data_IF_005342934796
#
_entry.id   IF_005342934796
#
_cell.length_a   1.000
_cell.length_b   1.000
_cell.length_c   1.000
_cell.angle_alpha   90.00
_cell.angle_beta   90.00
_cell.angle_gamma   90.00
#
_symmetry.space_group_name_H-M   'P 1'
#
loop_
_entity.id
_entity.type
_entity.pdbx_description
1 polymer ?
#
# COMPACT_ATOMS: atom_id res chain seq x y z
N UNK A 1 -6.60 -15.87 -18.55
CA UNK A 1 -7.90 -16.60 -19.20
C UNK A 1 -8.92 -15.54 -19.23
N UNK A 2 -9.36 -14.79 -20.65
CA UNK A 2 -10.82 -14.74 -20.82
C UNK A 2 -11.85 -15.79 -20.79
N UNK A 3 -12.53 -15.77 -19.98
CA UNK A 3 -13.53 -17.24 -19.28
C UNK A 3 -14.04 -16.78 -19.87
N UNK A 4 -15.34 -17.67 -20.62
CA UNK A 4 -16.56 -17.15 -21.10
C UNK A 4 -17.48 -17.04 -19.08
N UNK A 5 -18.31 -15.84 -19.13
CA UNK A 5 -19.36 -15.73 -17.46
C UNK A 5 -19.89 -17.48 -17.34
N UNK A 6 -20.14 -18.53 -17.96
CA UNK A 6 -20.26 -20.12 -17.91
C UNK A 6 -19.31 -20.70 -17.04
N UNK A 7 -18.19 -20.37 -17.82
CA UNK A 7 -17.10 -21.44 -17.37
C UNK A 7 -16.63 -20.96 -16.06
N UNK A 8 -16.46 -19.25 -15.67
CA UNK A 8 -16.45 -18.95 -14.29
C UNK A 8 -17.50 -19.17 -13.31
N UNK A 9 -18.46 -19.04 -13.62
CA UNK A 9 -19.42 -19.90 -12.66
C UNK A 9 -18.95 -21.58 -12.73
N UNK A 10 -18.66 -21.75 -13.59
CA UNK A 10 -18.73 -22.97 -13.20
C UNK A 10 -18.06 -23.70 -12.28
N UNK A 11 -16.44 -22.87 -12.48
CA UNK A 11 -15.70 -22.68 -11.40
C UNK A 11 -15.70 -22.55 -9.90
N UNK A 12 -16.79 -21.21 -9.95
CA UNK A 12 -17.28 -21.18 -8.17
C UNK A 12 -17.87 -22.12 -7.62
N UNK A 13 -18.60 -23.06 -8.72
CA UNK A 13 -19.24 -23.93 -7.97
C UNK A 13 -18.35 -25.03 -8.16
N UNK A 14 -17.30 -25.45 -8.53
CA UNK A 14 -16.47 -26.57 -7.81
C UNK A 14 -15.68 -26.18 -6.59
N UNK A 15 -15.44 -24.60 -6.36
CA UNK A 15 -15.39 -24.64 -5.05
C UNK A 15 -16.22 -24.71 -3.85
N UNK A 16 -17.42 -24.61 -4.37
CA UNK A 16 -18.19 -25.01 -3.09
C UNK A 16 -18.56 -26.45 -2.67
N UNK A 17 -18.61 -27.32 -4.00
CA UNK A 17 -18.60 -28.53 -3.85
C UNK A 17 -17.10 -29.27 -3.43
N UNK A 18 -16.25 -28.30 -3.00
CA UNK A 18 -15.05 -29.41 -2.53
C UNK A 18 -15.18 -29.24 -0.97
N UNK A 19 -15.76 -28.89 -0.09
CA UNK A 19 -16.01 -28.85 1.17
C UNK A 19 -15.58 -28.17 2.31
N UNK A 20 -15.71 -26.92 1.67
CA UNK A 20 -15.93 -25.50 2.58
C UNK A 20 -17.23 -25.27 2.53
N UNK A 21 -17.44 -25.71 4.07
CA UNK A 21 -18.86 -25.36 4.31
C UNK A 21 -19.05 -23.88 4.87
N UNK A 22 -19.31 -22.84 3.80
CA UNK A 22 -19.67 -21.73 3.95
C UNK A 22 -21.06 -21.26 4.47
N UNK A 23 -21.29 -22.25 5.43
CA UNK A 23 -22.26 -21.44 6.58
C UNK A 23 -22.88 -19.93 7.03
N UNK A 24 -21.98 -19.34 6.26
CA UNK A 24 -21.98 -17.69 6.72
C UNK A 24 -22.75 -16.87 5.52
N UNK A 25 -24.00 -16.44 5.84
CA UNK A 25 -24.74 -15.97 5.28
C UNK A 25 -24.00 -14.58 4.31
N UNK A 26 -22.95 -14.01 4.68
CA UNK A 26 -22.38 -13.01 4.02
C UNK A 26 -21.85 -13.92 2.91
N UNK A 27 -20.99 -14.73 2.87
CA UNK A 27 -20.48 -15.61 2.22
C UNK A 27 -21.41 -16.29 0.76
N UNK A 28 -23.04 -16.76 1.48
CA UNK A 28 -23.75 -16.97 0.35
C UNK A 28 -24.18 -15.48 -0.30
N UNK A 29 -24.33 -14.05 0.22
CA UNK A 29 -24.63 -13.40 -0.60
C UNK A 29 -23.27 -12.40 -1.74
N UNK A 30 -22.32 -13.02 -1.49
CA UNK A 30 -21.24 -12.67 -2.49
C UNK A 30 -21.46 -13.87 -3.40
N UNK A 31 -21.48 -15.64 -3.12
CA UNK A 31 -21.86 -15.93 -3.68
C UNK A 31 -22.82 -15.71 -4.80
N UNK A 32 -24.06 -15.04 -4.10
CA UNK A 32 -25.70 -14.49 -5.51
C UNK A 32 -25.22 -13.45 -6.30
N UNK A 33 -24.09 -12.58 -5.58
CA UNK A 33 -23.83 -11.24 -6.29
C UNK A 33 -22.96 -12.19 -7.60
N UNK A 34 -21.85 -12.98 -7.07
CA UNK A 34 -20.96 -13.78 -8.33
C UNK A 34 -21.59 -14.27 -9.62
N UNK A 35 -22.87 -14.91 -9.07
CA UNK A 35 -23.96 -15.39 -10.30
C UNK A 35 -24.57 -14.82 -10.75
N UNK A 36 -24.88 -13.23 -10.65
CA UNK A 36 -25.74 -12.48 -11.06
C UNK A 36 -25.05 -11.37 -12.05
N UNK A 37 -23.70 -10.96 -12.11
CA UNK A 37 -23.03 -10.22 -12.29
C UNK A 37 -22.29 -10.66 -13.56
N UNK A 38 -22.37 -10.00 -14.75
CA UNK A 38 -21.41 -10.14 -15.95
C UNK A 38 -20.11 -10.02 -15.63
N UNK A 39 -19.61 -11.11 -14.68
CA UNK A 39 -18.15 -11.26 -14.72
C UNK A 39 -17.44 -11.82 -15.84
N UNK A 40 -16.21 -11.88 -16.20
CA UNK A 40 -15.63 -12.60 -17.13
C UNK A 40 -13.60 -12.58 -17.23
N UNK A 41 -13.66 -11.21 -16.32
CA UNK A 41 -12.51 -11.56 -15.49
C UNK A 41 -12.42 -11.87 -13.87
N UNK A 42 -11.33 -11.76 -13.49
CA UNK A 42 -11.06 -11.86 -12.44
C UNK A 42 -10.71 -10.54 -12.01
N UNK A 43 -10.64 -9.75 -12.49
CA UNK A 43 -10.57 -8.15 -12.56
C UNK A 43 -11.79 -7.38 -13.19
N UNK A 44 -12.70 -8.02 -13.33
CA UNK A 44 -13.96 -7.46 -13.17
C UNK A 44 -14.94 -7.78 -12.76
N UNK A 45 -14.69 -8.50 -11.97
CA UNK A 45 -14.90 -9.27 -10.61
C UNK A 45 -14.87 -8.25 -9.07
N UNK A 46 -13.62 -7.94 -8.97
CA UNK A 46 -13.04 -7.20 -8.15
C UNK A 46 -13.09 -5.65 -8.63
N UNK A 47 -13.31 -4.94 -9.40
CA UNK A 47 -14.05 -3.83 -10.33
C UNK A 47 -15.50 -3.77 -9.16
N UNK A 48 -16.17 -4.82 -10.15
CA UNK A 48 -17.66 -4.99 -9.12
C UNK A 48 -17.83 -5.18 -7.87
N UNK A 49 -17.43 -5.60 -7.20
CA UNK A 49 -16.83 -6.03 -5.50
C UNK A 49 -16.67 -4.36 -5.00
N UNK A 50 -16.77 -3.56 -5.63
CA UNK A 50 -16.25 -1.84 -4.98
C UNK A 50 -15.42 -1.96 -3.93
N UNK A 51 -14.28 -3.01 -4.33
CA UNK A 51 -12.69 -2.50 -3.55
C UNK A 51 -11.70 -1.77 -4.52
N UNK A 52 -11.96 -0.80 -5.08
CA UNK A 52 -11.46 0.02 -5.61
C UNK A 52 -11.02 0.51 -4.47
N UNK A 53 -9.53 0.54 -4.59
CA UNK A 53 -8.83 1.43 -3.41
C UNK A 53 -9.15 2.48 -3.17
N UNK A 54 -9.75 3.08 -4.58
CA UNK A 54 -10.72 4.74 -4.75
C UNK A 54 -12.40 5.12 -3.52
N UNK A 55 -12.84 3.59 -3.47
CA UNK A 55 -14.22 3.47 -3.05
C UNK A 55 -13.80 3.52 -1.53
N UNK A 56 -12.56 2.30 -0.78
CA UNK A 56 -12.63 2.40 0.07
C UNK A 56 -12.09 3.70 1.11
N UNK A 57 -11.30 4.53 0.20
CA UNK A 57 -10.42 5.92 0.79
C UNK A 57 -11.74 6.97 0.95
N UNK A 58 -12.90 6.77 -0.62
CA UNK A 58 -14.01 7.77 -0.26
C UNK A 58 -15.19 7.64 0.84
N UNK A 59 -15.25 6.11 1.11
CA UNK A 59 -16.34 5.39 2.00
C UNK A 59 -15.76 5.45 3.93
N UNK A 60 -13.94 5.53 3.64
CA UNK A 60 -13.73 5.27 5.25
C UNK A 60 -13.53 6.88 5.78
N UNK A 61 -13.65 8.16 5.20
CA UNK A 61 -13.58 9.04 5.50
C UNK A 61 -12.22 9.59 5.54
N UNK A 62 -11.27 9.44 5.13
CA UNK A 62 -9.86 9.22 5.27
C UNK A 62 -9.82 10.72 4.87
N UNK A 63 -9.97 10.46 3.58
CA UNK A 63 -9.80 11.89 2.73
C UNK A 63 -10.83 13.49 3.75
N UNK A 64 -11.66 13.56 3.96
CA UNK A 64 -12.82 14.19 4.94
C UNK A 64 -11.67 14.71 5.71
N UNK A 65 -11.63 13.37 6.88
CA UNK A 65 -10.70 13.46 7.81
C UNK A 65 -9.43 14.41 7.71
N UNK A 66 -8.79 14.38 6.63
CA UNK A 66 -7.72 15.64 5.92
C UNK A 66 -8.16 16.37 5.48
N UNK A 67 -8.79 16.64 5.25
CA UNK A 67 -9.62 18.11 4.21
C UNK A 67 -10.13 18.89 5.61
N UNK A 68 -9.70 18.92 6.75
CA UNK A 68 -10.71 19.59 7.69
C UNK A 68 -9.52 19.50 8.79
N UNK A 69 -8.20 18.63 9.17
CA UNK A 69 -7.25 19.15 10.45
C UNK A 69 -6.28 19.92 9.63
N UNK A 70 -5.31 20.83 10.15
CA UNK A 70 -4.50 21.76 10.13
C UNK A 70 -3.49 20.39 9.44
N UNK A 71 -3.24 20.55 8.51
CA UNK A 71 -2.20 20.59 7.36
C UNK A 71 -1.22 21.55 7.17
N UNK A 72 0.65 21.77 7.59
CA UNK A 72 0.86 22.60 6.95
C UNK A 72 2.58 22.09 6.85
N UNK A 73 3.07 22.37 5.34
CA UNK A 73 4.38 22.39 5.01
C UNK A 73 4.76 23.79 4.36
N UNK A 74 6.41 24.49 4.97
CA UNK A 74 6.67 25.39 4.69
C UNK A 74 5.39 26.65 4.74
N UNK A 75 4.45 26.71 5.89
CA UNK A 75 3.83 27.76 6.37
C UNK A 75 2.89 27.46 5.30
N UNK A 76 2.67 26.75 4.46
CA UNK A 76 1.39 26.86 3.14
C UNK A 76 0.19 25.55 3.88
N UNK A 77 -0.73 25.41 3.61
CA UNK A 77 -1.37 24.66 4.03
C UNK A 77 -1.49 23.30 3.51
N UNK A 78 -1.06 22.13 3.30
CA UNK A 78 -1.67 21.35 2.42
C UNK A 78 -2.73 21.04 1.52
N UNK A 79 -2.72 20.25 0.26
CA UNK A 79 -3.66 19.80 -0.21
C UNK A 79 -3.58 18.59 -0.39
N UNK A 80 -4.58 18.01 -1.33
CA UNK A 80 -5.04 17.02 -1.57
C UNK A 80 -3.83 15.89 -2.49
N UNK A 81 -2.94 17.03 -3.11
CA UNK A 81 -1.74 16.44 -4.48
C UNK A 81 -0.57 16.51 -3.26
N UNK A 82 -0.50 17.25 -2.21
CA UNK A 82 0.91 16.81 -1.56
C UNK A 82 0.37 15.18 -0.68
N UNK A 83 -0.80 14.77 -0.81
CA UNK A 83 -0.09 13.38 -0.48
C UNK A 83 -0.66 12.11 -1.54
N UNK A 84 -0.27 10.93 -1.18
CA UNK A 84 -0.92 9.56 -1.96
C UNK A 84 -1.62 8.72 -0.69
N UNK A 85 -2.68 8.20 -0.92
CA UNK A 85 -3.49 7.11 -0.10
C UNK A 85 -2.31 5.52 -0.82
N UNK A 86 -2.06 5.44 0.26
CA UNK A 86 -1.34 3.82 0.05
C UNK A 86 -1.42 2.31 0.76
N UNK A 87 -1.50 1.70 0.47
CA UNK A 87 -1.32 0.13 1.08
C UNK A 87 -0.41 -0.63 1.71
N UNK A 88 -0.05 -0.62 2.76
CA UNK A 88 0.86 -1.62 3.33
C UNK A 88 0.68 -3.00 2.99
N UNK A 89 1.86 -3.75 2.92
CA UNK A 89 1.56 -5.38 3.14
C UNK A 89 1.29 -5.77 4.10
N UNK A 90 2.06 -5.67 5.09
CA UNK A 90 1.71 -6.19 6.51
C UNK A 90 0.98 -5.75 7.32
N UNK A 91 0.37 -4.80 7.57
CA UNK A 91 -0.80 -4.55 8.31
C UNK A 91 -2.14 -3.82 7.61
N UNK A 92 -1.97 -4.50 6.45
CA UNK A 92 -3.52 -4.60 5.47
C UNK A 92 -4.43 -3.19 5.59
N UNK A 93 -3.75 -2.41 6.11
CA UNK A 93 -3.86 -0.48 6.48
C UNK A 93 -4.15 -0.06 5.18
N UNK A 94 -4.83 1.07 4.73
CA UNK A 94 -5.26 1.96 4.40
C UNK A 94 -4.06 3.07 5.10
N UNK A 95 -3.44 3.76 4.28
CA UNK A 95 -2.24 4.66 4.86
C UNK A 95 -2.40 5.98 4.19
N UNK A 96 -2.37 6.92 4.37
CA UNK A 96 -1.64 8.76 3.97
C UNK A 96 -0.50 8.36 4.19
N UNK A 97 0.17 9.08 2.91
CA UNK A 97 1.26 9.11 2.35
C UNK A 97 1.77 10.57 2.00
N UNK A 98 2.45 11.43 3.00
CA UNK A 98 3.22 13.05 2.57
C UNK A 98 3.76 12.66 1.69
N UNK A 99 4.12 13.48 0.49
CA UNK A 99 5.88 13.61 -0.56
C UNK A 99 5.73 12.66 -1.27
N UNK A 100 4.68 11.59 -1.92
CA UNK A 100 4.74 10.60 -2.44
C UNK A 100 5.91 10.34 -3.78
N UNK A 101 6.07 9.47 -3.97
CA UNK A 101 7.20 8.96 -4.94
C UNK A 101 6.64 9.58 -6.55
N UNK A 102 6.68 10.45 -7.27
CA UNK A 102 6.39 10.68 -8.57
C UNK A 102 7.24 10.08 -9.62
N UNK A 103 8.00 9.19 -9.53
CA UNK A 103 8.36 8.40 -10.74
C UNK A 103 9.75 9.37 -11.06
N UNK A 104 10.97 8.33 -11.81
CA UNK A 104 12.00 8.65 -12.48
C UNK A 104 12.16 10.36 -12.36
N UNK A 105 13.40 11.31 -12.17
CA UNK A 105 13.78 12.31 -12.10
C UNK A 105 12.46 13.44 -11.93
N UNK A 106 11.50 12.70 -10.85
CA UNK A 106 10.93 13.74 -10.44
C UNK A 106 11.67 13.88 -8.91
N UNK A 107 11.42 15.10 -8.47
CA UNK A 107 12.68 15.02 -7.30
C UNK A 107 11.57 15.43 -5.78
N UNK A 108 12.10 14.72 -4.48
CA UNK A 108 11.78 15.32 -3.56
C UNK A 108 11.28 16.75 -2.51
N UNK A 109 10.44 16.64 -2.13
CA UNK A 109 10.32 18.14 -1.46
C UNK A 109 11.52 18.61 -1.19
N UNK A 110 11.32 20.03 -0.96
CA UNK A 110 12.63 20.45 -0.26
C UNK A 110 12.88 20.52 1.26
N UNK A 111 14.10 20.29 1.86
CA UNK A 111 14.29 20.09 3.69
C UNK A 111 13.77 21.34 4.04
N UNK A 112 12.80 21.38 5.08
CA UNK A 112 12.89 22.55 5.80
C UNK A 112 14.07 22.65 6.49
N UNK A 113 14.28 24.16 6.03
CA UNK A 113 15.45 25.04 7.10
C UNK A 113 14.98 25.35 8.62
N UNK A 114 13.65 25.69 8.81
CA UNK A 114 13.16 25.58 10.49
C UNK A 114 12.25 24.63 10.47
N UNK A 115 11.70 24.43 11.87
CA UNK A 115 11.16 23.51 12.53
C UNK A 115 9.42 23.95 12.10
N UNK A 116 9.62 25.54 11.68
CA UNK A 116 8.56 25.96 11.81
C UNK A 116 7.64 25.81 9.91
N UNK A 117 8.94 25.59 9.73
CA UNK A 117 8.47 25.29 8.08
C UNK A 117 8.13 23.65 7.99
N UNK A 118 8.39 22.93 8.71
CA UNK A 118 8.40 21.30 8.87
C UNK A 118 6.65 21.11 8.17
N UNK A 119 6.84 19.73 8.20
CA UNK A 119 5.68 18.83 8.19
C UNK A 119 4.85 18.70 9.36
N UNK A 120 3.65 19.49 9.72
CA UNK A 120 2.91 19.45 10.59
C UNK A 120 1.26 18.94 10.34
N UNK A 121 1.01 18.38 11.13
CA UNK A 121 -0.50 17.46 10.72
C UNK A 121 -1.24 17.22 12.30
N UNK A 122 -2.38 18.03 12.28
CA UNK A 122 -2.85 17.26 13.60
C UNK A 122 -4.16 16.69 12.87
N UNK A 123 -4.25 15.51 13.49
CA UNK A 123 -5.44 14.18 13.19
C UNK A 123 -6.29 14.42 14.71
N UNK A 124 -7.49 14.09 14.40
CA UNK A 124 -8.98 14.46 15.26
C UNK A 124 -9.12 12.30 14.83
N UNK A 125 -8.96 11.71 16.19
CA UNK A 125 -9.34 10.82 15.68
C UNK A 125 -10.55 10.18 16.48
N UNK A 126 -11.48 10.66 15.83
CA UNK A 126 -12.97 9.85 16.51
C UNK A 126 -13.13 8.86 16.66
N UNK A 127 -13.38 8.93 18.06
CA UNK A 127 -13.17 7.22 19.16
C UNK A 127 -14.37 6.67 18.89
N UNK A 128 -15.56 7.28 17.67
CA UNK A 128 -16.78 6.26 17.91
C UNK A 128 -16.62 5.07 16.59
N UNK A 129 -15.89 4.86 15.81
CA UNK A 129 -15.59 4.18 14.32
C UNK A 129 -14.78 3.55 15.04
N UNK A 130 -15.37 2.54 15.88
CA UNK A 130 -14.06 1.34 16.00
C UNK A 130 -14.06 -0.03 14.85
N UNK A 131 -13.07 0.53 14.15
CA UNK A 131 -12.60 -0.29 12.55
C UNK A 131 -12.29 -1.66 13.72
N UNK A 132 -12.82 -2.61 13.77
CA UNK A 132 -12.48 -4.19 13.88
C UNK A 132 -11.58 -4.24 14.62
N UNK A 133 -11.46 -4.80 16.02
CA UNK A 133 -10.84 -5.90 16.61
C UNK A 133 -9.42 -6.75 16.19
N UNK A 134 -8.92 -6.54 15.04
CA UNK A 134 -7.51 -7.23 15.03
C UNK A 134 -6.62 -6.96 15.36
N UNK A 135 -6.42 -5.68 15.61
CA UNK A 135 -5.21 -4.52 16.84
C UNK A 135 -5.63 -3.68 17.62
N UNK A 136 -5.25 -3.99 19.15
CA UNK A 136 -5.83 -3.28 20.17
C UNK A 136 -5.06 -2.13 20.29
N UNK A 137 -4.80 -1.39 18.97
CA UNK A 137 -3.82 -0.38 18.84
C UNK A 137 -5.12 0.94 18.85
N UNK A 138 -4.85 1.80 19.86
CA UNK A 138 -5.44 3.13 20.08
C UNK A 138 -4.28 4.31 19.22
N UNK A 139 -4.25 4.80 18.54
CA UNK A 139 -3.48 5.62 18.07
C UNK A 139 -3.50 6.03 16.41
N UNK A 140 -2.29 6.47 16.12
CA UNK A 140 -1.97 6.05 14.61
C UNK A 140 -0.22 5.78 14.60
N UNK A 141 -0.19 4.75 13.76
CA UNK A 141 1.26 4.54 13.38
C UNK A 141 1.87 5.32 12.25
N UNK A 142 3.10 5.94 12.44
CA UNK A 142 4.11 6.95 11.64
C UNK A 142 4.80 6.08 11.25
N UNK A 143 5.16 5.77 9.79
CA UNK A 143 6.28 5.22 9.35
C UNK A 143 6.96 6.41 8.24
N UNK A 144 8.68 6.75 8.49
CA UNK A 144 9.06 7.50 8.12
C UNK A 144 10.39 7.05 6.69
N UNK A 145 9.96 7.03 5.80
CA UNK A 145 11.11 6.12 4.36
C UNK A 145 11.93 7.30 3.83
N UNK A 146 12.84 6.63 3.51
CA UNK A 146 13.47 8.18 2.00
C UNK A 146 12.63 7.87 1.00
N UNK A 147 12.90 8.90 0.28
CA UNK A 147 11.94 8.96 -1.01
C UNK A 147 12.54 8.49 -2.05
N UNK A 148 11.20 7.51 -2.93
CA UNK A 148 11.65 6.14 -3.72
C UNK A 148 11.06 5.05 -2.75
N UNK A 149 11.71 4.81 -1.70
CA UNK A 149 11.10 3.74 -1.14
C UNK A 149 9.87 3.24 -1.11
N UNK A 150 9.00 2.30 -1.73
CA UNK A 150 7.64 1.66 -1.90
C UNK A 150 7.34 1.71 -0.30
N UNK A 151 5.98 2.09 -0.08
CA UNK A 151 5.44 1.81 1.37
C UNK A 151 4.68 0.55 1.21
N UNK A 152 4.78 -0.21 0.66
CA UNK A 152 4.42 -1.73 0.80
C UNK A 152 5.40 -2.80 1.50
N UNK A 153 6.94 -2.35 1.04
CA UNK A 153 8.41 -2.94 1.94
C UNK A 153 9.05 -1.95 3.49
N UNK A 154 8.24 -3.05 4.12
CA UNK A 154 8.24 -2.15 5.74
C UNK A 154 10.00 -3.19 5.92
N UNK A 155 10.63 -2.43 6.36
CA UNK A 155 11.75 -2.81 7.37
C UNK A 155 11.36 -2.89 9.01
N UNK A 156 11.95 -3.48 8.98
CA UNK A 156 11.83 -3.73 10.65
C UNK A 156 11.79 -2.96 11.64
N UNK A 157 12.08 -2.03 11.65
CA UNK A 157 12.08 -0.96 12.67
C UNK A 157 11.49 0.53 12.24
N UNK A 158 10.79 0.59 11.65
CA UNK A 158 10.85 2.17 10.71
C UNK A 158 9.12 2.56 11.37
N UNK A 159 8.45 1.95 12.26
CA UNK A 159 7.13 2.09 13.16
C UNK A 159 7.24 3.25 13.96
N UNK A 160 6.77 3.95 14.31
CA UNK A 160 6.74 5.02 15.47
C UNK A 160 4.99 5.14 15.73
N UNK A 161 4.83 4.55 16.68
CA UNK A 161 3.21 4.34 17.85
C UNK A 161 3.01 5.79 17.81
N UNK A 162 2.11 6.66 17.80
CA UNK A 162 1.55 7.83 18.52
C UNK A 162 -0.09 7.50 19.20
N UNK A 163 -0.08 7.88 20.68
CA UNK A 163 -0.66 8.08 21.37
C UNK A 163 -1.75 9.15 21.45
N UNK A 164 -3.37 9.01 20.96
CA UNK A 164 -3.89 10.24 20.70
C UNK A 164 -3.90 11.21 21.92
N UNK A 165 -4.00 12.64 21.87
CA UNK A 165 -4.16 13.41 23.40
C UNK A 165 -2.53 14.25 23.12
N UNK A 166 -1.62 13.53 22.42
CA UNK A 166 -0.24 14.28 22.84
C UNK A 166 0.04 14.54 21.64
N UNK A 167 0.52 15.52 21.72
CA UNK A 167 1.90 16.61 21.02
C UNK A 167 3.44 16.24 20.72
N UNK A 168 3.17 15.19 19.80
CA UNK A 168 4.81 14.66 18.81
C UNK A 168 5.57 15.18 18.14
N UNK A 169 6.63 15.44 18.34
CA UNK A 169 7.28 16.51 17.52
C UNK A 169 9.19 15.90 17.13
N UNK A 170 9.00 14.96 15.84
CA UNK A 170 10.27 14.38 15.34
C UNK A 170 11.38 15.04 14.20
N UNK A 171 12.46 15.43 15.07
CA UNK A 171 13.95 15.87 14.33
C UNK A 171 14.40 14.75 13.83
N UNK A 172 14.72 14.76 12.12
CA UNK A 172 15.11 13.85 11.62
C UNK A 172 16.33 14.33 11.27
N UNK A 173 17.35 13.39 11.07
CA UNK A 173 18.82 13.52 10.77
C UNK A 173 19.05 12.52 9.43
N UNK A 174 19.29 12.60 8.03
CA UNK A 174 19.71 11.99 7.29
C UNK A 174 21.33 11.70 7.47
N UNK A 175 21.34 10.39 7.25
CA UNK A 175 22.92 9.76 7.61
C UNK A 175 22.77 8.94 5.56
N UNK A 176 23.90 9.80 4.99
CA UNK A 176 23.96 8.79 3.73
C UNK A 176 25.22 8.06 3.87
N UNK A 177 24.89 7.02 3.00
CA UNK A 177 25.95 6.18 2.73
C UNK A 177 26.66 5.68 1.69
N UNK A 178 28.35 5.94 1.16
CA UNK A 178 28.59 5.61 0.02
C UNK A 178 29.40 4.05 0.03
N UNK A 179 28.63 3.20 -0.09
CA UNK A 179 29.75 1.96 -0.31
C UNK A 179 30.29 1.77 -1.65
N UNK A 180 31.22 1.21 -1.68
CA UNK A 180 31.91 0.69 -2.83
C UNK A 180 31.77 -0.53 -3.89
N UNK A 181 31.59 -0.80 -4.75
CA UNK A 181 31.43 -2.27 -5.63
C UNK A 181 33.05 -2.97 -4.76
N UNK A 182 32.88 -4.54 -5.40
CA UNK A 182 33.70 -5.01 -6.10
C UNK A 182 35.39 -4.19 -6.37
N UNK A 183 36.04 -4.58 -5.60
CA UNK A 183 36.62 -5.06 -4.76
C UNK A 183 37.07 -4.59 -3.10
N UNK A 184 36.24 -3.94 -2.84
CA UNK A 184 36.43 -3.58 -1.41
C UNK A 184 35.15 -4.33 -0.78
N UNK A 185 35.58 -4.12 0.48
CA UNK A 185 34.90 -5.26 1.73
C UNK A 185 33.20 -4.91 1.30
N UNK A 186 33.08 -3.81 1.30
CA UNK A 186 31.40 -3.32 1.50
C UNK A 186 30.39 -3.93 -0.39
N UNK A 187 31.46 -4.96 -0.90
CA UNK A 187 30.80 -5.43 -1.98
C UNK A 187 29.08 -4.87 -2.85
N UNK A 188 29.04 -3.62 -2.89
CA UNK A 188 27.82 -3.36 -3.08
C UNK A 188 27.56 -3.31 -4.45
N UNK A 189 26.11 -3.50 -5.06
CA UNK A 189 26.17 -3.75 -6.56
C UNK A 189 24.10 -3.33 -6.79
N UNK A 190 24.19 -2.83 -7.91
CA UNK A 190 22.66 -2.81 -7.90
C UNK A 190 22.31 -4.10 -8.64
N UNK A 191 20.60 -4.63 -8.32
CA UNK A 191 20.85 -5.48 -9.32
C UNK A 191 19.41 -5.09 -10.10
N UNK A 192 19.25 -5.84 -11.55
CA UNK A 192 17.66 -5.41 -12.01
C UNK A 192 16.76 -5.83 -11.29
N UNK A 193 15.66 -5.29 -11.26
CA UNK A 193 14.08 -6.17 -11.16
C UNK A 193 13.62 -6.70 -11.60
N UNK A 194 13.14 -7.69 -11.12
CA UNK A 194 12.43 -8.45 -12.30
C UNK A 194 10.90 -8.13 -12.38
N UNK A 195 10.59 -7.92 -11.22
CA UNK A 195 8.93 -7.93 -11.27
C UNK A 195 8.68 -6.56 -10.60
N UNK A 196 9.21 -5.78 -9.70
CA UNK A 196 9.11 -4.70 -9.28
C UNK A 196 9.27 -3.48 -10.60
N UNK A 197 8.25 -2.57 -10.04
CA UNK A 197 8.52 -1.28 -11.27
C UNK A 197 9.80 -1.10 -11.49
N UNK A 198 10.50 -0.83 -12.61
CA UNK A 198 11.87 -0.17 -12.12
C UNK A 198 11.83 1.36 -12.17
N UNK A 199 10.51 2.01 -12.16
CA UNK A 199 10.78 2.76 -11.67
C UNK A 199 10.88 3.48 -10.07
N UNK A 200 11.33 2.34 -9.34
CA UNK A 200 11.43 2.81 -8.00
C UNK A 200 13.05 2.69 -7.59
N UNK A 201 14.08 3.26 -7.17
CA UNK A 201 15.18 2.88 -6.81
C UNK A 201 15.22 1.72 -6.12
N UNK A 202 16.59 1.30 -6.43
CA UNK A 202 17.13 -0.27 -6.14
C UNK A 202 17.18 -0.04 -4.35
N UNK A 203 16.81 -0.94 -3.58
CA UNK A 203 17.85 -1.15 -1.88
C UNK A 203 17.23 -2.31 -2.22
N UNK A 204 17.92 -2.60 -0.73
CA UNK A 204 18.20 -3.91 -0.39
C UNK A 204 16.65 -4.97 -0.02
N UNK A 205 16.31 -3.94 0.35
CA UNK A 205 14.59 -4.22 0.66
C UNK A 205 13.92 -4.83 -0.16
N UNK A 206 13.87 -3.83 -1.32
CA UNK A 206 13.37 -3.76 -2.57
C UNK A 206 13.92 -4.91 -3.39
N UNK A 207 15.46 -5.45 -3.38
CA UNK A 207 15.76 -6.70 -3.46
C UNK A 207 15.36 -8.13 -3.33
N UNK A 208 14.83 -7.79 -1.62
CA UNK A 208 14.23 -8.77 -1.03
C UNK A 208 12.81 -9.39 -1.54
N UNK A 209 11.92 -8.25 -1.33
CA UNK A 209 11.03 -8.04 -2.01
C UNK A 209 10.50 -8.93 -3.63
N UNK A 210 11.33 -8.31 -4.77
CA UNK A 210 11.00 -8.44 -5.69
C UNK A 210 11.79 -9.79 -6.05
N UNK A 211 12.97 -10.44 -4.83
CA UNK A 211 12.75 -12.14 -4.91
C UNK A 211 12.16 -12.98 -4.47
N UNK A 212 11.39 -12.82 -3.96
CA UNK A 212 9.75 -13.30 -3.36
C UNK A 212 8.93 -13.25 -4.44
N UNK A 213 8.41 -11.99 -4.70
CA UNK A 213 7.71 -11.41 -5.65
C UNK A 213 8.04 -12.99 -7.14
N UNK A 214 9.26 -13.09 -7.60
CA UNK A 214 9.95 -13.74 -8.57
C UNK A 214 9.47 -14.96 -8.24
N UNK A 215 9.89 -15.40 -6.93
CA UNK A 215 9.23 -16.91 -7.00
C UNK A 215 8.18 -16.89 -6.55
N UNK A 216 7.28 -16.52 -6.29
CA UNK A 216 5.88 -16.66 -6.59
C UNK A 216 5.32 -16.88 -7.94
N UNK A 217 5.78 -15.45 -8.46
CA UNK A 217 5.38 -15.72 -9.78
C UNK A 217 6.17 -17.09 -10.68
N UNK A 218 7.13 -17.18 -10.42
CA UNK A 218 7.77 -18.31 -11.19
C UNK A 218 6.81 -19.80 -10.86
N UNK A 219 6.27 -19.84 -9.25
CA UNK A 219 5.66 -21.25 -8.97
C UNK A 219 4.35 -20.79 -9.24
N UNK A 220 3.78 -20.14 -9.39
CA UNK A 220 2.08 -19.75 -9.21
C UNK A 220 1.89 -18.88 -10.64
N UNK A 221 2.52 -18.44 -11.29
CA UNK A 221 2.16 -17.61 -12.61
C UNK A 221 1.48 -16.18 -12.15
N UNK A 222 1.70 -15.87 -11.06
CA UNK A 222 0.96 -14.70 -10.16
C UNK A 222 0.95 -13.93 -9.00
N UNK A 223 0.76 -12.67 -8.86
CA UNK A 223 1.60 -11.88 -8.08
C UNK A 223 -0.05 -11.64 -7.18
N UNK A 224 0.10 -11.01 -5.94
CA UNK A 224 -1.22 -10.74 -5.12
C UNK A 224 -1.81 -9.49 -5.89
N UNK A 225 -2.83 -8.92 -5.72
CA UNK A 225 -3.43 -7.68 -6.46
C UNK A 225 -3.71 -6.77 -5.62
N UNK A 226 -3.02 -6.72 -4.24
CA UNK A 226 -2.46 -5.96 -3.24
C UNK A 226 -1.23 -5.34 -3.37
N UNK A 227 -0.52 -5.77 -4.40
CA UNK A 227 0.97 -5.14 -4.81
C UNK A 227 0.90 -4.63 -6.39
N UNK A 228 -0.07 -4.80 -7.22
CA UNK A 228 -0.58 -3.88 -8.61
C UNK A 228 0.67 -2.49 -8.53
N UNK A 229 0.39 -1.92 -7.22
CA UNK A 229 1.04 -0.92 -7.56
C UNK A 229 2.50 -0.73 -7.49
N UNK A 230 3.37 -1.96 -7.17
CA UNK A 230 4.62 -2.18 -6.65
C UNK A 230 5.11 -2.65 -8.03
N UNK A 231 4.48 -3.54 -8.59
CA UNK A 231 4.88 -4.71 -9.61
C UNK A 231 4.77 -3.66 -11.32
N UNK A 232 5.60 -3.96 -11.96
CA UNK A 232 6.22 -4.02 -13.68
C UNK A 232 4.21 -4.23 -14.33
N UNK A 233 4.24 -3.87 -15.49
CA UNK A 233 3.62 -4.54 -16.21
C UNK A 233 3.45 -6.22 -16.07
N UNK A 234 3.29 -6.64 -15.02
CA UNK A 234 3.30 -8.25 -14.96
C UNK A 234 1.57 -8.18 -15.17
N UNK A 235 2.00 -9.16 -16.51
CA UNK A 235 0.58 -9.77 -16.75
C UNK A 235 -0.26 -10.56 -15.45
N UNK A 236 -1.17 -9.57 -14.86
CA UNK A 236 -1.78 -10.40 -13.79
C UNK A 236 -2.69 -11.27 -14.74
N UNK A 237 -2.79 -12.40 -14.29
CA UNK A 237 -3.11 -13.43 -14.76
C UNK A 237 -5.00 -13.20 -14.75
N UNK A 238 -5.13 -12.65 -15.61
CA UNK A 238 -6.85 -12.92 -16.37
C UNK A 238 -7.33 -14.35 -15.72
#
# INVERSE_FOLDING_TARGET
FNLTHDEFIRNIDKLTVNKVNFTDPKVEEIFQKLRKGNFTTYKDLLTSYQLTFKDMVEENHIMPALEVPPCKFYGRQCTKDDFAIVRTWFLESLCIQFNPYKGVGKSERPTPLSYLDGFQLFLDLNEEEEFGTVHNLHGVVVLIKSYGNPHQVLGDNEMVAISPGQYHFFKLSTRKFKLLPHPYESDCGERELEVIKKSYPYSQWICFVDCILSYAYQECGCVGFDIEELVGEIIYVE
#
